data_IF_970066428017
#
_entry.id   IF_970066428017
#
_cell.length_a   1.000
_cell.length_b   1.000
_cell.length_c   1.000
_cell.angle_alpha   90.00
_cell.angle_beta   90.00
_cell.angle_gamma   90.00
#
_symmetry.space_group_name_H-M   'P 1'
#
loop_
_entity.id
_entity.type
_entity.pdbx_description
1 polymer ?
#
# COMPACT_ATOMS: atom_id res chain seq x y z
N UNK A 1 5.07 -36.91 -77.70
CA UNK A 1 5.77 -36.46 -76.96
C UNK A 1 4.84 -35.62 -76.36
N UNK A 2 4.17 -35.26 -75.27
CA UNK A 2 3.74 -34.02 -74.53
C UNK A 2 3.87 -34.48 -72.82
N UNK A 3 4.98 -33.34 -72.32
CA UNK A 3 5.20 -34.00 -71.00
C UNK A 3 4.24 -33.37 -69.77
N UNK A 4 4.01 -34.11 -69.31
CA UNK A 4 3.54 -34.08 -67.42
C UNK A 4 3.78 -32.39 -66.68
N UNK A 5 2.38 -32.01 -67.30
CA UNK A 5 2.02 -30.67 -66.11
C UNK A 5 2.25 -30.47 -64.54
N UNK A 6 2.18 -31.57 -64.16
CA UNK A 6 1.26 -32.05 -62.83
C UNK A 6 2.24 -31.29 -61.36
N UNK A 7 3.30 -31.22 -61.90
CA UNK A 7 4.42 -31.25 -60.88
C UNK A 7 4.35 -29.90 -59.87
N UNK A 8 3.93 -28.69 -60.58
CA UNK A 8 3.84 -27.48 -59.89
C UNK A 8 3.08 -26.76 -58.67
N UNK A 9 1.61 -27.05 -58.87
CA UNK A 9 0.60 -26.97 -57.70
C UNK A 9 0.79 -27.87 -56.46
N UNK A 10 1.61 -28.80 -56.43
CA UNK A 10 1.61 -29.47 -54.88
C UNK A 10 2.77 -29.04 -54.03
N UNK A 11 3.40 -28.31 -54.25
CA UNK A 11 4.40 -27.33 -53.44
C UNK A 11 3.77 -26.31 -53.19
N UNK A 12 3.14 -25.12 -54.17
CA UNK A 12 2.72 -24.43 -53.51
C UNK A 12 1.84 -24.55 -52.31
N UNK A 13 0.79 -25.32 -52.61
CA UNK A 13 -0.13 -25.68 -51.54
C UNK A 13 0.51 -26.44 -50.32
N UNK A 14 1.88 -27.20 -50.43
CA UNK A 14 2.43 -27.57 -49.05
C UNK A 14 2.88 -26.39 -48.38
N UNK A 15 3.32 -25.45 -49.22
CA UNK A 15 4.03 -24.29 -48.35
C UNK A 15 2.76 -22.93 -48.10
N UNK A 16 1.84 -23.02 -48.25
CA UNK A 16 0.43 -22.36 -48.19
C UNK A 16 0.02 -22.71 -46.84
N UNK A 17 0.11 -24.16 -46.79
CA UNK A 17 -0.69 -24.97 -45.70
C UNK A 17 0.75 -24.46 -44.27
N UNK A 18 1.53 -24.90 -44.35
CA UNK A 18 2.56 -24.45 -43.46
C UNK A 18 2.97 -23.42 -43.04
N UNK A 19 2.65 -22.20 -44.31
CA UNK A 19 2.34 -20.64 -43.51
C UNK A 19 1.21 -21.07 -42.50
N UNK A 20 0.07 -21.16 -43.01
CA UNK A 20 -1.19 -20.94 -42.15
C UNK A 20 -1.35 -21.72 -40.77
N UNK A 21 -0.41 -22.80 -40.68
CA UNK A 21 -0.16 -23.65 -39.60
C UNK A 21 0.50 -22.44 -38.51
N UNK A 22 1.82 -22.15 -39.26
CA UNK A 22 2.71 -20.98 -38.36
C UNK A 22 2.18 -20.17 -37.43
N UNK A 23 1.47 -19.34 -38.56
CA UNK A 23 0.26 -18.08 -38.25
C UNK A 23 0.01 -18.77 -36.94
N UNK A 24 -1.10 -19.83 -37.28
CA UNK A 24 -2.01 -20.25 -36.04
C UNK A 24 -1.22 -20.55 -34.86
N UNK A 25 -0.94 -21.07 -35.38
CA UNK A 25 0.50 -22.08 -33.39
C UNK A 25 1.23 -19.69 -33.41
N UNK A 26 1.15 -18.63 -33.69
CA UNK A 26 1.84 -17.88 -33.76
C UNK A 26 0.72 -17.26 -32.82
N UNK A 27 -0.18 -16.87 -33.36
CA UNK A 27 -1.39 -16.15 -32.87
C UNK A 27 -1.73 -16.63 -31.48
N UNK A 28 -2.19 -18.14 -31.91
CA UNK A 28 -2.52 -19.19 -30.49
C UNK A 28 -1.42 -19.07 -29.43
N UNK A 29 0.07 -18.59 -29.23
CA UNK A 29 0.63 -18.27 -29.01
C UNK A 29 0.99 -17.25 -27.88
N UNK A 30 0.54 -15.70 -28.90
CA UNK A 30 0.23 -14.33 -28.47
C UNK A 30 -0.89 -14.36 -27.51
N UNK A 31 -2.17 -15.49 -28.17
CA UNK A 31 -3.74 -15.22 -27.28
C UNK A 31 -3.57 -15.74 -25.99
N UNK A 32 -2.48 -17.06 -25.43
CA UNK A 32 -2.49 -17.48 -24.57
C UNK A 32 -1.00 -16.44 -23.64
N UNK A 33 -0.64 -15.81 -24.07
CA UNK A 33 0.38 -14.84 -23.80
C UNK A 33 -0.67 -13.53 -22.73
N UNK A 34 -1.81 -12.72 -23.91
CA UNK A 34 -2.85 -11.74 -23.31
C UNK A 34 -3.46 -12.72 -22.34
N UNK A 35 -3.77 -13.63 -22.30
CA UNK A 35 -4.63 -14.12 -21.30
C UNK A 35 -3.80 -14.76 -20.02
N UNK A 36 -2.60 -14.63 -20.34
CA UNK A 36 -1.72 -14.35 -18.74
C UNK A 36 -2.20 -13.50 -17.53
N UNK A 37 -2.82 -14.27 -16.48
CA UNK A 37 -2.66 -12.94 -15.82
C UNK A 37 -1.66 -12.15 -14.96
N UNK A 38 -2.01 -10.73 -14.99
CA UNK A 38 -0.52 -10.19 -14.81
C UNK A 38 -0.45 -10.88 -13.19
N UNK A 39 -0.05 -11.83 -12.89
CA UNK A 39 0.71 -11.74 -11.53
C UNK A 39 0.99 -10.58 -10.75
N UNK A 40 0.59 -10.21 -10.01
CA UNK A 40 0.10 -9.06 -9.08
C UNK A 40 1.72 -8.53 -9.35
N UNK A 41 1.90 -7.23 -9.22
CA UNK A 41 3.61 -6.83 -9.14
C UNK A 41 3.76 -6.51 -8.23
N UNK A 42 5.19 -7.69 -7.34
CA UNK A 42 5.54 -7.59 -7.07
C UNK A 42 5.94 -6.02 -5.99
N UNK A 43 5.20 -5.44 -5.44
CA UNK A 43 5.37 -4.88 -4.60
C UNK A 43 6.18 -5.52 -3.65
N UNK A 44 7.90 -4.57 -3.39
CA UNK A 44 8.53 -5.52 -2.35
C UNK A 44 7.94 -6.14 -1.18
N UNK A 45 7.90 -7.16 -0.97
CA UNK A 45 7.54 -8.17 0.10
C UNK A 45 7.59 -7.25 1.58
N UNK A 46 6.98 -6.72 1.99
CA UNK A 46 7.26 -6.07 3.34
C UNK A 46 7.42 -6.93 4.31
N UNK A 47 8.26 -6.76 5.23
CA UNK A 47 9.20 -7.94 6.08
C UNK A 47 7.93 -8.65 7.63
N UNK A 48 7.13 -7.83 7.67
CA UNK A 48 5.93 -7.77 8.20
C UNK A 48 4.79 -7.86 7.83
N UNK A 49 3.29 -7.78 8.42
CA UNK A 49 2.16 -7.18 8.67
C UNK A 49 2.04 -5.85 8.71
N UNK A 50 2.62 -5.77 10.03
CA UNK A 50 2.67 -4.37 10.82
C UNK A 50 3.53 -2.82 9.73
N UNK A 51 4.71 -3.87 9.03
CA UNK A 51 5.27 -2.93 7.76
C UNK A 51 4.22 -2.49 6.65
N UNK A 52 3.53 -3.52 6.29
CA UNK A 52 2.68 -3.06 5.45
C UNK A 52 1.88 -2.02 5.33
N UNK A 53 0.95 -2.49 6.61
CA UNK A 53 0.03 -1.60 7.23
C UNK A 53 0.26 0.14 7.35
N UNK A 54 1.83 0.19 8.08
CA UNK A 54 2.30 1.44 7.83
C UNK A 54 2.59 1.95 6.59
N UNK A 55 2.70 1.39 5.77
CA UNK A 55 3.16 1.61 4.02
C UNK A 55 1.76 2.04 3.57
N UNK A 56 0.72 0.98 3.44
CA UNK A 56 -0.43 1.11 2.75
C UNK A 56 -1.51 1.41 2.89
N UNK A 57 -1.51 1.15 4.54
CA UNK A 57 -2.74 0.89 4.91
C UNK A 57 -3.77 -0.59 4.53
N UNK A 58 -3.11 -1.35 4.23
CA UNK A 58 -3.96 -2.56 4.09
C UNK A 58 -2.87 -3.69 5.07
N UNK A 59 -3.97 -4.89 5.32
CA UNK A 59 -3.33 -6.18 6.31
C UNK A 59 -2.56 -7.03 5.08
N UNK A 60 -1.45 -8.38 5.22
CA UNK A 60 -1.38 -8.80 4.13
C UNK A 60 -2.44 -10.13 3.60
N UNK A 61 -3.63 -10.18 4.61
CA UNK A 61 -5.39 -10.77 4.02
C UNK A 61 -5.20 -10.38 3.41
N UNK A 62 -5.19 -8.94 2.71
CA UNK A 62 -5.88 -8.13 1.73
C UNK A 62 -6.75 -7.24 1.73
N UNK A 63 -6.93 -7.28 3.06
CA UNK A 63 -8.18 -6.74 4.15
C UNK A 63 -7.40 -4.88 4.29
N UNK A 64 -8.66 -4.38 3.81
CA UNK A 64 -8.23 -2.38 3.81
C UNK A 64 -8.43 -2.02 5.04
N UNK A 65 -7.18 -1.30 6.05
CA UNK A 65 -7.32 -0.44 6.92
C UNK A 65 -8.38 0.26 6.42
N UNK A 66 -9.15 1.19 7.59
CA UNK A 66 -10.09 2.29 6.97
C UNK A 66 -9.51 3.05 7.88
N UNK A 67 -9.90 4.69 7.56
CA UNK A 67 -9.44 5.65 8.65
C UNK A 67 -10.62 6.96 8.30
N UNK A 68 -11.16 7.48 9.62
CA UNK A 68 -11.90 8.89 9.52
C UNK A 68 -11.00 10.10 9.76
N UNK A 69 -11.35 11.03 9.06
CA UNK A 69 -10.66 12.32 9.32
C UNK A 69 -11.02 13.67 9.53
N UNK A 70 -13.22 12.95 10.25
CA UNK A 70 -13.97 13.94 11.22
C UNK A 70 -14.49 14.55 9.42
N UNK A 71 -14.62 13.86 8.20
CA UNK A 71 -15.25 14.29 7.55
C UNK A 71 -15.96 13.19 6.47
N UNK A 72 -16.04 11.90 6.83
CA UNK A 72 -16.33 10.93 6.58
C UNK A 72 -15.17 10.10 5.49
N UNK A 73 -15.13 8.82 5.15
CA UNK A 73 -13.80 7.93 4.36
C UNK A 73 -13.63 8.97 2.84
N UNK A 74 -14.95 9.56 2.31
CA UNK A 74 -14.69 10.16 1.17
C UNK A 74 -13.83 11.71 1.21
N UNK A 75 -13.44 12.02 2.19
CA UNK A 75 -12.61 13.11 2.39
C UNK A 75 -10.77 12.72 2.29
N UNK A 76 -10.75 11.55 3.03
CA UNK A 76 -9.65 11.05 3.04
C UNK A 76 -8.73 10.49 1.62
N UNK A 77 -9.88 9.73 0.69
CA UNK A 77 -9.91 9.53 -0.56
C UNK A 77 -9.51 10.41 -1.50
N UNK A 78 -10.51 11.60 -0.86
CA UNK A 78 -10.39 12.74 -1.91
C UNK A 78 -8.87 13.41 -2.01
N UNK A 79 -8.46 13.81 -0.80
CA UNK A 79 -6.95 14.55 0.02
C UNK A 79 -6.15 13.82 -0.50
N UNK A 80 -5.65 12.23 -0.18
CA UNK A 80 -4.89 12.09 -0.45
C UNK A 80 -4.48 10.45 -1.92
N UNK A 81 -5.35 11.13 -2.24
CA UNK A 81 -5.50 9.57 -3.59
C UNK A 81 -6.13 8.44 -3.62
N UNK A 82 -6.37 8.04 -2.56
CA UNK A 82 -6.23 6.28 -2.11
C UNK A 82 -5.15 5.93 -1.51
N UNK A 83 -4.29 6.67 -1.23
CA UNK A 83 -3.22 6.63 -0.54
C UNK A 83 -2.60 6.82 0.92
N UNK A 84 -3.77 7.08 1.74
CA UNK A 84 -3.78 7.14 3.01
C UNK A 84 -2.96 5.90 3.92
N UNK A 85 -1.75 6.73 4.38
CA UNK A 85 -1.27 5.47 5.37
C UNK A 85 -0.47 6.40 6.31
N UNK A 86 -0.05 5.35 7.36
CA UNK A 86 1.33 6.32 8.34
C UNK A 86 1.72 6.72 8.01
N UNK A 87 2.60 6.00 6.58
CA UNK A 87 4.08 6.66 6.08
C UNK A 87 3.71 7.84 5.40
N UNK A 88 2.40 8.08 4.71
CA UNK A 88 2.19 9.03 4.02
C UNK A 88 2.17 10.65 4.34
N UNK A 89 1.88 10.62 5.99
CA UNK A 89 2.28 11.75 6.66
C UNK A 89 3.70 11.92 7.81
N UNK A 90 3.58 10.50 8.23
CA UNK A 90 4.83 10.86 9.23
C UNK A 90 6.29 9.89 8.26
N UNK A 91 5.87 9.71 7.35
CA UNK A 91 7.65 9.33 6.42
C UNK A 91 7.67 8.15 6.78
N UNK A 92 8.86 7.38 5.76
CA UNK A 92 8.98 6.34 6.00
C UNK A 92 9.84 5.37 7.02
N UNK A 93 10.31 6.97 7.60
CA UNK A 93 11.09 6.83 9.10
C UNK A 93 10.59 6.88 10.35
N UNK A 94 9.04 7.16 10.40
CA UNK A 94 8.25 8.17 11.39
C UNK A 94 9.02 8.81 12.15
N UNK A 95 9.98 9.45 11.39
CA UNK A 95 10.38 11.19 12.36
C UNK A 95 9.24 11.66 12.07
N UNK A 96 7.92 12.18 11.07
CA UNK A 96 7.59 13.04 10.52
C UNK A 96 8.08 14.19 9.79
N UNK A 97 7.41 15.61 10.49
CA UNK A 97 8.24 16.59 9.28
C UNK A 97 7.25 17.57 9.09
N UNK A 98 7.15 18.61 7.81
CA UNK A 98 6.02 19.30 7.53
C UNK A 98 5.40 18.82 6.45
N UNK A 99 4.10 18.71 6.54
CA UNK A 99 2.97 18.22 5.64
C UNK A 99 2.30 19.55 5.23
N UNK A 100 2.22 20.06 3.64
CA UNK A 100 1.71 21.17 2.77
C UNK A 100 0.19 20.36 2.88
N UNK A 101 -0.70 20.99 3.55
CA UNK A 101 -2.53 21.00 3.06
C UNK A 101 -2.92 22.11 2.90
N UNK A 102 -3.84 22.06 1.82
CA UNK A 102 -5.04 22.87 1.81
C UNK A 102 -4.66 24.41 1.95
N UNK A 103 -2.96 24.53 1.60
CA UNK A 103 -2.46 25.60 1.56
C UNK A 103 -1.79 25.94 2.97
N UNK A 104 -1.56 25.18 3.74
CA UNK A 104 -1.23 25.56 5.18
C UNK A 104 -0.27 24.49 5.04
N UNK A 105 1.24 24.87 5.82
CA UNK A 105 2.20 23.32 6.68
C UNK A 105 2.09 23.16 7.98
N UNK A 106 1.78 21.89 7.92
CA UNK A 106 1.03 21.43 9.24
C UNK A 106 2.32 20.49 10.03
N UNK A 107 2.96 20.60 11.30
CA UNK A 107 3.79 19.73 11.50
C UNK A 107 3.35 18.60 11.74
N UNK A 108 4.01 17.77 11.39
CA UNK A 108 3.77 16.13 11.75
C UNK A 108 4.62 15.25 12.78
N UNK A 109 4.21 14.78 14.30
CA UNK A 109 5.06 14.48 14.77
C UNK A 109 6.03 13.52 14.57
N UNK A 110 7.65 13.15 15.28
CA UNK A 110 8.21 12.07 15.25
C UNK A 110 7.17 11.12 16.20
N UNK A 111 6.61 9.59 15.78
CA UNK A 111 6.01 8.64 16.16
C UNK A 111 6.86 7.54 16.25
N UNK A 112 8.10 7.61 16.14
CA UNK A 112 9.24 6.75 16.61
C UNK A 112 8.94 6.19 18.17
N UNK A 113 9.27 4.85 19.24
CA UNK A 113 8.88 4.57 20.00
C UNK A 113 9.52 5.51 20.97
N UNK A 114 11.37 5.25 20.71
CA UNK A 114 12.04 6.16 21.42
C UNK A 114 11.27 7.51 21.94
N UNK A 115 10.82 8.49 20.57
CA UNK A 115 10.44 9.76 20.79
C UNK A 115 8.81 9.79 21.81
N UNK A 116 7.97 9.06 21.75
CA UNK A 116 6.82 8.71 21.94
C UNK A 116 6.80 8.47 23.52
N UNK A 117 7.59 7.74 23.89
CA UNK A 117 7.77 6.95 25.28
C UNK A 117 8.90 7.45 26.14
N UNK A 118 9.76 8.30 25.48
CA UNK A 118 10.50 9.57 26.36
C UNK A 118 9.74 10.40 27.44
N UNK A 119 9.78 10.86 28.61
CA UNK A 119 9.79 11.72 29.17
C UNK A 119 9.82 12.70 29.15
N UNK A 120 10.76 13.23 28.10
CA UNK A 120 11.16 14.56 27.48
C UNK A 120 9.59 15.15 26.79
N UNK A 121 9.35 14.15 25.48
CA UNK A 121 8.32 14.39 24.97
C UNK A 121 7.01 14.29 25.70
N UNK A 122 6.98 13.86 26.73
CA UNK A 122 5.54 13.92 27.65
C UNK A 122 5.82 15.33 28.53
N UNK A 123 6.77 15.86 28.97
CA UNK A 123 6.92 17.00 29.64
C UNK A 123 6.62 17.98 28.49
N UNK A 124 7.68 18.07 27.04
CA UNK A 124 7.42 19.39 26.21
C UNK A 124 5.44 19.62 25.82
N UNK A 125 5.24 18.14 25.70
CA UNK A 125 3.40 18.27 25.05
C UNK A 125 2.29 18.26 26.19
N UNK A 126 2.99 18.11 27.66
CA UNK A 126 1.85 18.55 28.76
C UNK A 126 1.10 17.50 29.43
N UNK A 127 1.82 15.92 28.49
CA UNK A 127 1.00 14.95 29.55
C UNK A 127 1.89 13.48 29.38
N UNK A 128 1.71 12.49 30.30
CA UNK A 128 2.55 11.53 30.32
C UNK A 128 3.18 11.04 29.12
N UNK A 129 4.38 10.24 29.27
CA UNK A 129 4.70 9.25 28.05
C UNK A 129 4.22 8.66 27.68
N UNK A 130 3.97 8.42 26.51
CA UNK A 130 3.55 7.70 25.44
C UNK A 130 3.67 5.80 26.44
N UNK A 131 2.27 5.16 26.25
CA UNK A 131 2.69 3.50 26.51
C UNK A 131 2.25 2.83 25.37
N UNK A 132 1.94 1.79 25.28
CA UNK A 132 1.91 1.20 24.33
C UNK A 132 0.24 0.75 23.97
N UNK A 133 -0.74 1.03 25.43
CA UNK A 133 -1.99 1.35 25.56
C UNK A 133 -2.32 2.56 24.76
N UNK A 134 -1.47 3.82 25.36
CA UNK A 134 -1.94 4.94 25.06
C UNK A 134 -2.03 5.56 23.04
N UNK A 135 -0.51 4.78 22.83
CA UNK A 135 -0.15 4.71 21.79
C UNK A 135 -1.39 3.85 20.91
N UNK A 136 -1.97 2.73 20.98
CA UNK A 136 -3.40 1.97 20.65
C UNK A 136 -4.69 2.97 20.59
N UNK A 137 -4.71 3.65 21.34
CA UNK A 137 -5.76 4.83 21.78
C UNK A 137 -5.51 6.02 20.94
N UNK A 138 -4.49 6.59 20.67
CA UNK A 138 -4.04 7.13 19.73
C UNK A 138 -4.39 6.84 18.51
N UNK A 139 -3.91 6.07 17.78
CA UNK A 139 -4.46 5.16 16.36
C UNK A 139 -5.67 5.12 16.14
N UNK A 140 -6.64 4.45 17.39
CA UNK A 140 -8.02 4.25 17.37
C UNK A 140 -9.07 4.91 17.29
N UNK A 141 -8.26 5.68 18.63
CA UNK A 141 -9.88 6.88 18.95
C UNK A 141 -9.30 8.03 18.84
N UNK A 142 -7.81 8.45 18.38
CA UNK A 142 -7.63 10.03 18.07
C UNK A 142 -7.58 10.91 19.17
N UNK A 143 -6.97 10.46 20.41
CA UNK A 143 -6.82 10.39 21.91
C UNK A 143 -5.06 10.56 22.11
N UNK A 144 -4.39 11.42 23.01
CA UNK A 144 -3.30 11.05 23.56
C UNK A 144 -3.47 10.93 24.73
N UNK A 145 -2.04 10.39 25.85
CA UNK A 145 -2.41 10.05 27.37
C UNK A 145 -2.96 10.44 28.11
N UNK A 146 -3.48 12.30 28.08
CA UNK A 146 -4.14 12.90 28.93
C UNK A 146 -5.44 12.67 28.56
N UNK A 147 -6.29 11.98 27.27
CA UNK A 147 -7.11 12.21 26.67
C UNK A 147 -7.90 13.01 26.07
N UNK A 148 -7.13 13.77 25.67
CA UNK A 148 -7.37 15.20 24.54
C UNK A 148 -7.29 14.94 23.66
N UNK A 149 -8.08 15.18 22.71
CA UNK A 149 -8.14 14.92 21.05
C UNK A 149 -6.93 15.27 20.40
N UNK A 150 -6.92 14.15 19.31
CA UNK A 150 -5.48 14.47 18.67
C UNK A 150 -5.83 15.34 17.60
N UNK A 151 -4.55 16.55 17.39
CA UNK A 151 -4.77 17.56 16.25
C UNK A 151 -4.94 16.85 14.86
N UNK A 152 -6.34 17.52 14.57
CA UNK A 152 -6.51 17.29 12.69
C UNK A 152 -5.34 17.65 12.02
N UNK A 153 -4.73 16.78 10.60
CA UNK A 153 -5.36 15.73 10.27
C UNK A 153 -5.22 14.30 10.54
N UNK A 154 -4.62 14.29 11.87
CA UNK A 154 -4.44 12.52 12.42
C UNK A 154 -5.88 11.59 12.26
N UNK A 155 -6.00 10.96 12.07
CA UNK A 155 -7.33 10.47 11.50
C UNK A 155 -7.77 8.70 12.43
N UNK A 156 -8.71 8.60 12.60
CA UNK A 156 -9.04 7.60 13.64
C UNK A 156 -9.32 6.39 12.98
N UNK A 157 -7.65 5.24 13.23
CA UNK A 157 -7.79 4.00 12.27
C UNK A 157 -8.62 3.08 12.93
N UNK A 158 -9.31 2.20 11.99
CA UNK A 158 -10.41 0.87 12.54
C UNK A 158 -9.79 0.20 11.59
N UNK A 159 -9.19 -1.19 12.20
CA UNK A 159 -8.46 -2.29 11.74
C UNK A 159 -8.95 -3.49 12.88
N UNK A 160 -8.37 -4.71 12.63
CA UNK A 160 -8.58 -6.14 13.74
C UNK A 160 -7.81 -5.72 14.95
N UNK A 161 -7.62 -6.17 15.87
CA UNK A 161 -6.62 -6.07 17.16
C UNK A 161 -5.10 -6.76 16.41
N UNK A 162 -5.36 -7.85 15.93
CA UNK A 162 -4.12 -8.51 15.31
C UNK A 162 -3.44 -7.92 14.25
N UNK A 163 -3.80 -6.74 13.42
CA UNK A 163 -3.62 -6.04 12.57
C UNK A 163 -2.86 -4.66 13.80
N UNK A 164 -3.63 -4.56 14.69
CA UNK A 164 -3.14 -3.21 15.53
C UNK A 164 -1.75 -3.61 16.51
N UNK A 165 -1.82 -4.92 16.48
CA UNK A 165 -0.63 -5.53 16.96
C UNK A 165 0.80 -5.25 16.59
N UNK A 166 0.65 -6.11 15.21
CA UNK A 166 1.40 -6.10 14.33
C UNK A 166 1.91 -4.75 14.16
N UNK A 167 1.26 -3.79 13.79
CA UNK A 167 1.38 -2.08 13.58
C UNK A 167 2.50 -1.71 14.55
N UNK A 168 2.35 -1.98 15.85
CA UNK A 168 2.28 -1.61 17.13
C UNK A 168 3.74 -2.33 17.37
N UNK A 169 4.32 -3.30 16.31
CA UNK A 169 5.15 -4.22 16.57
C UNK A 169 6.30 -3.43 15.78
N UNK A 170 5.86 -3.49 14.87
CA UNK A 170 6.70 -2.73 13.56
C UNK A 170 6.73 -1.45 14.17
N UNK A 171 6.24 -0.30 14.65
CA UNK A 171 6.44 1.12 15.13
C UNK A 171 8.09 1.18 16.25
N UNK A 172 7.81 0.05 17.17
CA UNK A 172 8.84 -0.53 17.90
C UNK A 172 9.70 -0.47 17.18
N UNK A 173 9.81 -0.94 16.23
CA UNK A 173 11.56 -0.99 15.77
C UNK A 173 11.31 0.12 14.58
N UNK A 174 11.14 1.22 15.06
CA UNK A 174 11.49 2.56 13.91
C UNK A 174 12.74 2.98 14.47
N UNK A 175 13.80 3.74 13.86
CA UNK A 175 14.59 4.52 14.77
C UNK A 175 15.18 5.87 13.91
#
# INVERSE_FOLDING_TARGET
>A
MHGDDRQGNGRRWAFMIGAAVLIGLVLAGVYVALLRPLAGVPGGEFSSNGEQIFFTATSQRGTPITADMGGGPMMGGMMFGGSLSCASCHGPDGRGGELQMMGRSIEVPDIRWEALTSEEHGAEMEHESYTEETIRQAITQGVDPAGEPLNWPMPRWSMSEEDLDDLIEYLKTLE
#
